data_IF_188382047154
#
_entry.id   IF_188382047154
#
_cell.length_a   1.000
_cell.length_b   1.000
_cell.length_c   1.000
_cell.angle_alpha   90.00
_cell.angle_beta   90.00
_cell.angle_gamma   90.00
#
_symmetry.space_group_name_H-M   'P 1'
#
loop_
_entity.id
_entity.type
_entity.pdbx_description
1 polymer ?
#
# COMPACT_ATOMS: atom_id res chain seq x y z
N UNK A 1 6.37 -12.35 -24.90
CA UNK A 1 6.14 -11.18 -24.14
C UNK A 1 4.21 -11.16 -23.14
N UNK A 2 4.97 -11.75 -22.17
CA UNK A 2 3.39 -11.32 -21.59
C UNK A 2 4.03 -11.31 -19.87
N UNK A 3 3.93 -9.84 -19.67
CA UNK A 3 4.94 -9.29 -18.33
C UNK A 3 3.49 -9.09 -17.93
N UNK A 4 3.43 -10.01 -16.87
CA UNK A 4 1.25 -10.03 -16.25
C UNK A 4 2.00 -10.80 -15.10
N UNK A 5 3.31 -10.87 -14.45
CA UNK A 5 3.46 -12.11 -13.33
C UNK A 5 4.74 -11.11 -11.99
N UNK A 6 4.26 -10.00 -11.86
CA UNK A 6 4.40 -9.11 -10.93
C UNK A 6 3.58 -8.51 -10.16
N UNK A 7 2.51 -8.60 -10.07
CA UNK A 7 1.31 -8.29 -8.61
C UNK A 7 1.74 -8.73 -7.84
N UNK A 8 2.89 -8.41 -6.94
CA UNK A 8 3.36 -8.62 -5.65
C UNK A 8 2.41 -9.13 -4.80
N UNK A 9 2.18 -10.43 -4.73
CA UNK A 9 1.41 -11.42 -3.82
C UNK A 9 1.41 -11.01 -2.65
N UNK A 10 0.75 -9.94 -2.01
CA UNK A 10 0.63 -9.91 -0.74
C UNK A 10 0.46 -11.23 -0.09
N UNK A 11 1.32 -11.95 0.58
CA UNK A 11 0.34 -12.87 1.46
C UNK A 11 -0.29 -12.37 2.98
N UNK A 12 0.25 -11.14 2.94
CA UNK A 12 -0.59 -10.72 4.50
C UNK A 12 -1.37 -9.68 4.07
N UNK A 13 -2.33 -9.07 4.91
CA UNK A 13 -2.91 -7.90 4.92
C UNK A 13 -2.22 -7.16 5.29
N UNK A 14 -2.04 -5.81 4.71
CA UNK A 14 -0.84 -4.47 4.96
C UNK A 14 -2.33 -3.12 5.55
N UNK A 15 -1.67 -2.27 6.16
CA UNK A 15 -1.90 -0.95 6.46
C UNK A 15 -0.88 -0.30 6.06
N UNK A 16 -1.59 1.10 5.31
CA UNK A 16 -1.18 2.08 4.99
C UNK A 16 -1.17 3.03 5.92
N UNK A 17 -0.63 3.54 6.43
CA UNK A 17 -0.90 5.13 7.52
C UNK A 17 -0.31 5.99 7.09
N UNK A 18 -0.81 7.28 6.50
CA UNK A 18 0.15 9.07 6.70
C UNK A 18 0.35 9.24 8.22
N UNK A 19 1.22 9.41 8.56
CA UNK A 19 1.80 10.15 9.87
C UNK A 19 1.74 11.67 10.18
N UNK A 20 1.11 12.33 8.96
CA UNK A 20 0.57 13.73 9.04
C UNK A 20 -0.44 14.17 8.40
N UNK A 21 -1.82 13.03 8.36
CA UNK A 21 -2.89 13.34 8.13
C UNK A 21 -3.40 12.20 8.56
N UNK A 22 -5.11 11.94 8.38
CA UNK A 22 -6.24 11.39 8.68
C UNK A 22 -6.01 9.87 8.30
N UNK A 23 -5.34 9.67 6.51
CA UNK A 23 -5.15 9.19 6.02
C UNK A 23 -4.91 7.13 6.12
N UNK A 24 -5.54 6.47 5.85
CA UNK A 24 -5.58 5.27 6.29
C UNK A 24 -6.35 4.32 5.12
N UNK A 25 -5.01 3.30 5.06
CA UNK A 25 -5.79 2.26 3.64
C UNK A 25 -5.50 1.10 4.80
N UNK A 26 -6.11 -0.17 4.00
CA UNK A 26 -6.08 -1.66 4.41
C UNK A 26 -5.83 -2.03 3.06
N UNK A 27 -5.11 -2.88 2.66
CA UNK A 27 -4.90 -3.74 1.60
C UNK A 27 -4.85 -5.17 2.14
N UNK A 28 -5.85 -6.08 1.67
CA UNK A 28 -5.51 -7.46 1.43
C UNK A 28 -4.76 -7.88 0.86
N UNK A 29 -4.72 -9.24 0.89
CA UNK A 29 -4.11 -10.54 0.00
C UNK A 29 -4.94 -10.56 -1.68
N UNK A 30 -4.27 -10.11 -2.22
CA UNK A 30 -5.12 -10.25 -3.71
C UNK A 30 -5.91 -8.63 -4.46
N UNK A 31 -5.76 -7.73 -3.33
CA UNK A 31 -6.54 -6.60 -4.42
C UNK A 31 -5.26 -6.20 -5.14
N UNK A 32 -5.92 -5.57 -6.39
CA UNK A 32 -5.24 -5.26 -7.21
C UNK A 32 -4.32 -3.75 -6.51
N UNK A 33 -4.49 -2.75 -6.27
CA UNK A 33 -3.72 -2.17 -5.47
C UNK A 33 -2.34 -2.52 -4.10
N UNK A 34 -1.52 -2.00 -5.02
CA UNK A 34 -0.37 -2.47 -4.24
C UNK A 34 0.33 -0.65 -3.12
N UNK A 35 0.32 -1.67 -1.92
CA UNK A 35 0.70 -0.65 -1.01
C UNK A 35 1.92 1.08 -1.33
N UNK A 36 2.92 -0.05 -2.30
CA UNK A 36 3.76 0.44 -3.09
C UNK A 36 2.79 2.26 -3.75
N UNK A 37 2.03 1.64 -4.25
CA UNK A 37 1.47 2.56 -5.51
C UNK A 37 0.67 3.63 -4.43
N UNK A 38 -0.02 3.27 -3.18
CA UNK A 38 -0.51 4.18 -2.29
C UNK A 38 0.08 4.61 -1.90
N UNK A 39 1.59 4.54 -1.24
CA UNK A 39 2.51 5.43 -0.63
C UNK A 39 3.09 6.04 -1.39
N UNK A 40 2.76 5.97 -2.68
CA UNK A 40 3.81 6.69 -4.24
C UNK A 40 2.65 7.98 -4.09
N UNK A 41 1.27 7.47 -4.84
CA UNK A 41 0.42 8.53 -4.92
C UNK A 41 0.28 9.69 -4.38
N UNK A 42 0.01 9.43 -2.63
CA UNK A 42 -0.47 10.16 -1.50
C UNK A 42 0.81 10.78 -1.40
N UNK A 43 1.93 10.42 -1.10
CA UNK A 43 3.54 10.90 -0.63
C UNK A 43 3.52 12.16 -1.63
N UNK A 44 3.28 11.64 -2.94
CA UNK A 44 3.56 12.93 -4.19
C UNK A 44 2.60 13.95 -4.31
N UNK A 45 1.01 13.82 -3.58
CA UNK A 45 0.30 14.58 -3.81
C UNK A 45 -0.07 15.55 -3.01
N UNK A 46 0.67 14.98 -1.67
CA UNK A 46 0.30 15.98 -0.71
C UNK A 46 1.65 16.32 0.54
N UNK A 47 2.91 15.76 -0.24
CA UNK A 47 4.16 15.72 0.65
C UNK A 47 5.04 14.99 1.80
N UNK A 48 3.42 14.40 2.23
CA UNK A 48 3.48 13.38 3.29
C UNK A 48 4.45 11.89 3.57
N UNK A 49 4.95 11.90 4.62
CA UNK A 49 5.47 10.32 4.44
C UNK A 49 4.45 9.66 5.23
N UNK A 50 4.79 8.14 4.73
CA UNK A 50 3.36 7.21 4.84
C UNK A 50 3.92 6.09 5.73
N UNK A 51 3.49 5.09 6.54
CA UNK A 51 4.22 4.05 7.10
C UNK A 51 3.05 2.53 6.44
N UNK A 52 3.74 1.29 6.31
CA UNK A 52 3.55 0.15 5.98
C UNK A 52 3.82 -0.47 6.90
N UNK A 53 2.71 -1.35 7.24
CA UNK A 53 2.66 -2.10 8.53
C UNK A 53 2.23 -3.24 7.68
N UNK A 54 2.38 -4.84 8.18
CA UNK A 54 1.95 -5.97 7.86
C UNK A 54 0.64 -6.00 9.33
N UNK A 55 -0.46 -6.43 9.08
CA UNK A 55 -1.42 -6.40 10.10
C UNK A 55 -1.21 -8.45 10.90
N UNK A 56 -0.96 -8.51 11.91
CA UNK A 56 -1.14 -10.00 12.36
C UNK A 56 -2.32 -10.33 12.71
N UNK A 57 -2.68 -11.33 12.27
CA UNK A 57 -4.27 -11.40 12.81
C UNK A 57 -3.81 -12.44 14.48
#
# INVERSE_FOLDING_TARGET
MLWGEMVGQLQRTMKVTCGECTFTQVIHPGDEELPSEIVVEHGKQTGHKLKVAALRE
#
